data_IF_990105253038
#
_entry.id   IF_990105253038
#
_cell.length_a   1.000
_cell.length_b   1.000
_cell.length_c   1.000
_cell.angle_alpha   90.00
_cell.angle_beta   90.00
_cell.angle_gamma   90.00
#
_symmetry.space_group_name_H-M   'P 1'
#
loop_
_entity.id
_entity.type
_entity.pdbx_description
1 polymer ?
#
# COMPACT_ATOMS: atom_id res chain seq x y z
N UNK A 1 17.73 2.59 -15.64
CA UNK A 1 17.29 1.65 -14.95
C UNK A 1 17.53 0.72 -15.77
N UNK A 2 17.42 -0.17 -16.14
CA UNK A 2 17.12 -1.50 -17.10
C UNK A 2 15.88 -2.44 -17.35
N UNK A 3 16.09 -2.94 -18.42
CA UNK A 3 14.86 -3.94 -18.61
C UNK A 3 14.28 -4.79 -17.58
N UNK A 4 14.95 -5.31 -17.08
CA UNK A 4 14.91 -6.19 -15.99
C UNK A 4 13.84 -6.11 -14.68
N UNK A 5 14.82 -4.68 -14.30
CA UNK A 5 14.04 -3.78 -12.77
C UNK A 5 12.70 -2.92 -13.27
N UNK A 6 12.66 -2.40 -14.38
CA UNK A 6 11.26 -2.28 -14.52
C UNK A 6 10.13 -3.32 -15.00
N UNK A 7 10.23 -4.70 -15.39
CA UNK A 7 9.57 -6.21 -15.45
C UNK A 7 9.57 -6.15 -14.11
N UNK A 8 10.04 -6.43 -12.90
CA UNK A 8 9.99 -6.36 -11.77
C UNK A 8 9.03 -5.65 -10.63
N UNK A 9 9.29 -4.34 -11.06
CA UNK A 9 8.62 -3.36 -10.39
C UNK A 9 7.11 -3.58 -11.26
N UNK A 10 6.82 -3.68 -12.05
CA UNK A 10 5.37 -4.17 -12.82
C UNK A 10 4.73 -5.15 -12.32
N UNK A 11 5.35 -6.33 -12.08
CA UNK A 11 5.06 -7.76 -11.70
C UNK A 11 4.61 -7.66 -9.65
N UNK A 12 5.49 -6.78 -9.45
CA UNK A 12 5.26 -6.94 -7.80
C UNK A 12 4.12 -5.53 -7.46
N UNK A 13 4.14 -4.53 -8.47
CA UNK A 13 2.52 -3.86 -7.97
C UNK A 13 1.08 -4.84 -8.75
N UNK A 14 1.35 -5.43 -9.77
CA UNK A 14 0.37 -6.25 -10.15
C UNK A 14 -0.06 -7.50 -9.52
N UNK A 15 1.16 -7.98 -8.49
CA UNK A 15 1.16 -9.40 -7.26
C UNK A 15 0.35 -8.11 -6.28
N UNK A 16 0.87 -6.79 -5.53
CA UNK A 16 0.34 -6.16 -5.01
C UNK A 16 -1.59 -5.33 -4.96
N UNK A 17 -1.75 -5.12 -6.07
CA UNK A 17 -3.16 -5.16 -6.74
C UNK A 17 -4.07 -6.27 -6.58
N UNK A 18 -3.58 -7.82 -7.10
CA UNK A 18 -4.35 -8.63 -6.86
C UNK A 18 -4.27 -8.91 -5.70
N UNK A 19 -3.62 -8.94 -4.66
CA UNK A 19 -3.63 -9.74 -3.34
C UNK A 19 -5.25 -8.53 -2.75
N UNK A 20 -5.41 -7.79 -2.99
CA UNK A 20 -6.26 -6.70 -2.46
C UNK A 20 -7.58 -7.66 -2.74
N UNK A 21 -7.50 -7.99 -3.78
CA UNK A 21 -8.79 -8.88 -4.98
C UNK A 21 -9.29 -10.17 -4.28
N UNK A 22 -7.81 -11.38 -4.07
CA UNK A 22 -8.12 -12.08 -3.63
C UNK A 22 -8.89 -12.18 -2.08
N UNK A 23 -9.06 -11.25 -1.24
CA UNK A 23 -10.02 -10.84 -0.40
C UNK A 23 -11.40 -10.83 -0.64
N UNK A 24 -11.50 -11.14 -1.97
CA UNK A 24 -13.28 -11.41 -2.31
C UNK A 24 -13.79 -12.17 -2.96
N UNK A 25 -14.48 -12.96 -2.41
CA UNK A 25 -15.17 -14.14 -2.67
C UNK A 25 -15.74 -13.89 -4.59
N UNK A 26 -16.46 -12.65 -4.55
CA UNK A 26 -17.79 -12.43 -5.24
C UNK A 26 -17.43 -10.81 -6.15
N UNK A 27 -15.98 -10.40 -5.95
CA UNK A 27 -15.33 -9.26 -6.94
C UNK A 27 -15.39 -8.04 -6.36
N UNK A 28 -16.11 -7.59 -5.70
CA UNK A 28 -15.90 -6.25 -4.83
C UNK A 28 -16.40 -5.97 -3.87
N UNK A 29 -15.49 -5.24 -3.26
CA UNK A 29 -15.68 -4.46 -1.48
C UNK A 29 -14.50 -4.06 -1.28
N UNK A 30 -14.74 -3.86 0.24
CA UNK A 30 -13.66 -3.37 0.97
C UNK A 30 -13.04 -4.04 2.15
N UNK A 31 -12.23 -4.06 1.94
CA UNK A 31 -10.93 -5.17 3.10
C UNK A 31 -11.29 -4.07 4.62
N UNK A 32 -11.59 -5.40 5.54
CA UNK A 32 -10.82 -5.13 7.04
C UNK A 32 -9.53 -4.45 7.19
N UNK A 33 -9.85 -3.62 7.97
CA UNK A 33 -8.27 -3.11 8.00
C UNK A 33 -7.22 -3.84 8.97
N UNK A 34 -7.55 -4.45 9.75
CA UNK A 34 -6.55 -5.84 10.22
C UNK A 34 -6.24 -6.80 9.08
N UNK A 35 -7.45 -7.21 8.44
CA UNK A 35 -6.58 -7.57 7.31
C UNK A 35 -5.59 -7.14 6.35
N UNK A 36 -6.09 -5.66 6.44
CA UNK A 36 -4.86 -4.61 5.30
C UNK A 36 -3.39 -4.45 5.84
N UNK A 37 -3.57 -4.80 7.02
CA UNK A 37 -2.45 -4.58 8.00
C UNK A 37 -1.38 -5.80 8.07
N UNK A 38 -2.04 -6.83 8.03
CA UNK A 38 -1.31 -7.96 7.88
C UNK A 38 -0.88 -8.01 6.12
N UNK A 39 -1.83 -7.73 4.88
CA UNK A 39 -0.97 -7.78 3.93
C UNK A 39 0.19 -6.77 3.81
N UNK A 40 -0.43 -5.56 4.54
CA UNK A 40 0.88 -4.34 3.95
C UNK A 40 2.73 -5.21 4.46
N UNK A 41 2.14 -5.88 5.84
CA UNK A 41 3.30 -6.24 5.84
C UNK A 41 3.97 -7.32 5.37
N UNK A 42 3.07 -8.51 5.11
CA UNK A 42 3.96 -9.65 3.88
C UNK A 42 4.18 -9.20 2.48
N UNK A 43 3.76 -7.95 1.95
CA UNK A 43 3.90 -7.91 0.66
C UNK A 43 5.14 -6.74 0.42
N UNK A 44 5.22 -5.77 1.59
CA UNK A 44 5.82 -4.33 1.68
C UNK A 44 6.56 -4.58 2.72
N UNK A 45 6.19 -5.27 3.93
CA UNK A 45 7.33 -4.81 4.99
C UNK A 45 8.94 -5.31 5.26
N UNK A 46 9.01 -5.88 4.31
CA UNK A 46 10.47 -6.33 3.90
C UNK A 46 11.21 -5.33 3.31
N UNK A 47 10.24 -4.73 2.12
CA UNK A 47 11.29 -3.56 0.99
C UNK A 47 11.20 -2.51 1.81
N UNK A 48 9.84 -1.84 2.61
CA UNK A 48 9.46 -0.88 3.01
C UNK A 48 9.30 -0.72 4.96
N UNK A 49 9.87 -1.47 5.48
CA UNK A 49 9.77 -1.53 6.88
C UNK A 49 9.09 -0.36 7.70
N UNK A 50 10.07 1.11 7.30
CA UNK A 50 9.96 1.95 8.15
C UNK A 50 8.56 2.86 7.77
N UNK A 51 7.83 2.55 6.35
CA UNK A 51 6.60 3.16 5.60
C UNK A 51 5.59 2.32 5.97
N UNK A 52 5.43 0.88 6.17
CA UNK A 52 4.69 -0.18 6.38
C UNK A 52 4.84 -0.21 7.86
N UNK A 53 5.53 0.24 9.14
CA UNK A 53 5.56 0.36 10.00
C UNK A 53 4.68 1.46 11.17
N UNK A 54 4.79 2.65 10.07
CA UNK A 54 4.16 3.89 10.09
C UNK A 54 2.43 3.99 9.69
N UNK A 55 2.23 2.93 8.49
CA UNK A 55 1.00 3.02 7.69
C UNK A 55 0.17 2.04 8.76
N UNK A 56 0.59 1.38 9.67
CA UNK A 56 -0.09 -0.04 10.61
C UNK A 56 0.11 0.48 11.79
N UNK A 57 0.82 1.54 12.35
CA UNK A 57 0.47 2.24 13.09
C UNK A 57 -0.83 2.96 13.15
N UNK A 58 -0.03 3.88 12.20
CA UNK A 58 -1.81 5.23 11.55
C UNK A 58 -3.32 4.18 11.63
N UNK A 59 -3.21 3.22 11.11
CA UNK A 59 -4.42 2.44 10.71
C UNK A 59 -5.16 1.84 11.95
N UNK A 60 -3.90 1.55 12.54
CA UNK A 60 -4.19 0.73 14.15
C UNK A 60 -5.04 1.62 15.01
N UNK A 61 -4.19 3.05 15.12
CA UNK A 61 -5.15 3.90 15.89
C UNK A 61 -6.01 4.62 15.63
N UNK A 62 -6.42 4.40 14.34
CA UNK A 62 -7.84 5.10 13.69
C UNK A 62 -9.12 3.93 13.80
N UNK A 63 -9.89 4.09 15.10
CA UNK A 63 -11.22 3.09 15.01
C UNK A 63 -12.43 3.40 14.02
N UNK A 64 -12.40 4.33 13.85
CA UNK A 64 -13.42 4.63 12.71
C UNK A 64 -13.79 4.43 11.39
N UNK A 65 -12.27 4.31 10.74
CA UNK A 65 -12.19 3.76 9.61
C UNK A 65 -12.24 2.25 9.88
N UNK A 66 -13.49 1.73 9.32
CA UNK A 66 -13.30 0.05 9.35
C UNK A 66 -12.98 -0.89 8.10
N UNK A 67 -12.87 -0.36 7.37
CA UNK A 67 -12.33 -0.99 6.20
C UNK A 67 -11.54 0.04 5.38
N UNK A 68 -11.01 -0.39 4.36
CA UNK A 68 -9.85 -0.30 2.70
C UNK A 68 -10.60 -0.28 1.53
N UNK A 69 -10.55 0.84 0.63
CA UNK A 69 -11.10 0.79 -0.54
C UNK A 69 -9.68 0.27 -1.30
N UNK A 70 -10.22 -0.26 -2.47
CA UNK A 70 -8.69 -0.26 -3.56
C UNK A 70 -8.11 0.58 -3.83
N UNK A 71 -8.76 2.05 -3.64
CA UNK A 71 -8.08 2.93 -4.51
C UNK A 71 -7.37 3.61 -2.82
N UNK A 72 -7.60 3.40 -1.45
CA UNK A 72 -6.76 3.64 -0.82
C UNK A 72 -5.78 2.64 -0.35
N UNK A 73 -5.71 1.48 -0.98
CA UNK A 73 -4.88 0.43 -1.39
C UNK A 73 -4.05 0.20 -2.27
N UNK A 74 -4.22 1.14 -3.10
CA UNK A 74 -2.86 1.61 -4.28
C UNK A 74 -2.38 2.81 -4.10
N UNK A 75 -3.30 3.15 -2.91
CA UNK A 75 -2.30 4.81 -2.28
C UNK A 75 -1.14 4.64 -1.29
N UNK A 76 -1.30 3.32 -0.64
CA UNK A 76 -0.01 2.72 0.36
C UNK A 76 0.88 2.35 -0.45
N UNK A 77 0.73 1.61 -1.93
CA UNK A 77 1.83 1.15 -2.90
C UNK A 77 2.70 2.66 -3.01
N UNK A 78 1.82 3.56 -3.32
CA UNK A 78 2.22 4.42 -3.88
C UNK A 78 3.10 4.99 -2.94
N UNK A 79 2.80 5.32 -1.58
CA UNK A 79 3.12 5.93 -0.42
C UNK A 79 4.71 5.48 -0.39
N UNK A 80 4.71 3.78 -0.32
CA UNK A 80 6.17 2.96 0.15
C UNK A 80 7.03 3.25 -1.11
N UNK A 81 6.69 3.31 -2.48
CA UNK A 81 7.60 3.42 -3.92
C UNK A 81 7.68 4.68 -4.37
N UNK A 82 6.80 5.67 -3.98
CA UNK A 82 7.35 6.92 -4.65
C UNK A 82 7.87 8.05 -3.72
N UNK A 83 7.09 8.18 -2.89
CA UNK A 83 7.09 9.33 -1.65
C UNK A 83 8.61 9.08 -0.94
N UNK A 84 9.53 10.19 -1.15
CA UNK A 84 10.82 10.31 -0.25
C UNK A 84 10.62 10.00 1.63
N UNK A 85 10.37 9.19 2.11
CA UNK A 85 10.34 8.62 3.56
C UNK A 85 11.29 8.93 4.02
N UNK A 86 11.51 9.35 5.40
CA UNK A 86 10.57 9.92 6.74
C UNK A 86 10.42 11.49 6.17
N UNK A 87 11.18 12.19 4.94
CA UNK A 87 10.87 13.64 5.42
C UNK A 87 9.81 14.14 4.19
N UNK A 88 9.62 13.50 2.86
CA UNK A 88 8.17 13.03 2.56
C UNK A 88 8.01 14.92 1.32
N UNK A 89 9.86 15.22 0.85
CA UNK A 89 10.23 16.33 0.15
C UNK A 89 9.36 16.58 -1.30
N UNK A 90 9.11 15.41 -1.42
CA UNK A 90 8.29 14.99 -3.13
C UNK A 90 6.90 15.38 -2.67
N UNK A 91 6.67 15.39 -1.88
CA UNK A 91 4.75 15.54 -1.56
C UNK A 91 4.40 16.80 -1.55
N UNK A 92 3.10 16.53 -2.59
CA UNK A 92 2.63 18.05 -2.80
C UNK A 92 0.94 17.40 -2.60
N UNK A 93 0.66 18.54 -1.75
CA UNK A 93 -0.98 18.38 -1.59
C UNK A 93 -2.08 18.55 -2.88
N UNK A 94 -1.67 19.66 -2.91
CA UNK A 94 -2.36 20.02 -4.43
C UNK A 94 -2.81 18.93 -5.92
N UNK A 95 -1.06 18.40 -5.76
CA UNK A 95 -0.57 17.91 -7.56
C UNK A 95 -0.34 16.32 -6.37
N UNK A 96 -0.25 15.96 -5.28
CA UNK A 96 0.20 14.36 -5.33
C UNK A 96 1.91 14.20 -5.16
N UNK A 97 2.13 13.66 -5.71
CA UNK A 97 3.65 12.77 -5.85
C UNK A 97 4.40 12.38 -6.84
#
# INVERSE_FOLDING_TARGET
MNTLSKVLTKLEKKFYSYAFQYCFTDGQGDVEKESICELLDMLLGSWYPAQVGKLVEYLKFHTDYKVISKDQWMGFYRFCTKVSFPYMTNYDEDNGF
#
